data_IF_325839631725
#
_entry.id   IF_325839631725
#
_cell.length_a   1.000
_cell.length_b   1.000
_cell.length_c   1.000
_cell.angle_alpha   90.00
_cell.angle_beta   90.00
_cell.angle_gamma   90.00
#
_symmetry.space_group_name_H-M   'P 1'
#
loop_
_entity.id
_entity.type
_entity.pdbx_description
1 polymer ?
#
# COMPACT_ATOMS: atom_id res chain seq x y z
N UNK A 1 18.40 -67.01 51.10
CA UNK A 1 19.03 -65.93 50.51
C UNK A 1 18.32 -66.64 49.25
N UNK A 2 17.73 -64.71 48.76
CA UNK A 2 17.93 -64.69 47.33
C UNK A 2 17.05 -63.56 47.31
N UNK A 3 17.37 -62.17 47.17
CA UNK A 3 16.15 -60.99 46.96
C UNK A 3 15.77 -61.04 45.49
N UNK A 4 14.26 -60.26 44.96
CA UNK A 4 13.51 -60.65 43.60
C UNK A 4 13.54 -58.58 44.03
N UNK A 5 14.72 -58.31 42.82
CA UNK A 5 15.21 -57.06 42.99
C UNK A 5 14.46 -56.70 41.46
N UNK A 6 12.88 -56.84 41.35
CA UNK A 6 11.86 -55.63 39.98
C UNK A 6 12.55 -54.88 39.59
N UNK A 7 13.42 -53.93 38.96
CA UNK A 7 13.57 -52.74 38.21
C UNK A 7 12.62 -52.00 37.87
N UNK A 8 11.78 -51.08 37.98
CA UNK A 8 11.09 -50.57 36.90
C UNK A 8 11.74 -49.34 36.61
N UNK A 9 11.73 -49.18 35.30
CA UNK A 9 12.25 -48.01 34.80
C UNK A 9 11.07 -47.12 34.42
N UNK A 10 10.73 -45.69 35.08
CA UNK A 10 9.79 -45.28 34.41
C UNK A 10 10.19 -44.53 33.06
N UNK A 11 10.18 -44.73 32.18
CA UNK A 11 10.12 -43.30 30.69
C UNK A 11 8.87 -42.69 30.96
N UNK A 12 9.59 -41.36 30.87
CA UNK A 12 8.42 -40.07 31.35
C UNK A 12 8.92 -39.72 29.84
N UNK A 13 8.08 -39.72 28.50
CA UNK A 13 7.87 -39.34 27.56
C UNK A 13 7.18 -38.14 27.43
N UNK A 14 7.74 -36.58 27.54
CA UNK A 14 6.85 -35.72 27.29
C UNK A 14 6.30 -35.44 26.23
N UNK A 15 5.06 -35.82 25.81
CA UNK A 15 4.44 -35.58 24.57
C UNK A 15 4.51 -33.57 24.52
N UNK A 16 6.00 -33.41 23.15
CA UNK A 16 5.56 -31.90 22.89
C UNK A 16 4.20 -32.24 21.90
N UNK A 17 2.91 -31.80 22.25
CA UNK A 17 2.16 -31.94 21.00
C UNK A 17 2.23 -30.46 20.45
N UNK A 18 3.16 -30.50 19.27
CA UNK A 18 2.87 -29.61 18.05
C UNK A 18 1.59 -29.58 17.76
N UNK A 19 0.89 -28.17 18.29
CA UNK A 19 -0.14 -27.92 17.28
C UNK A 19 -0.42 -27.45 16.10
N UNK A 20 0.09 -28.36 15.24
CA UNK A 20 -0.37 -28.72 13.72
C UNK A 20 -1.70 -27.38 13.11
N UNK A 21 -1.00 -26.14 13.24
CA UNK A 21 -2.17 -25.31 12.37
C UNK A 21 -2.92 -25.77 11.16
N UNK A 22 -3.96 -26.27 11.13
CA UNK A 22 -4.60 -26.77 10.21
C UNK A 22 -4.75 -25.92 9.40
N UNK A 23 -4.37 -26.29 7.69
CA UNK A 23 -4.26 -25.22 6.56
C UNK A 23 -5.33 -24.70 6.59
N UNK A 24 -5.61 -23.39 6.93
CA UNK A 24 -6.91 -22.55 6.40
C UNK A 24 -6.81 -22.72 5.07
N UNK A 25 -7.48 -23.38 4.54
CA UNK A 25 -7.83 -23.09 3.14
C UNK A 25 -8.74 -21.81 2.85
N UNK A 26 -8.11 -20.52 3.05
CA UNK A 26 -9.02 -19.29 2.37
C UNK A 26 -8.68 -19.02 0.94
N UNK A 27 -9.70 -19.30 0.22
CA UNK A 27 -10.19 -18.90 -1.19
C UNK A 27 -9.49 -17.39 -1.17
N UNK A 28 -8.78 -17.25 -2.15
CA UNK A 28 -8.43 -15.54 -2.27
C UNK A 28 -9.75 -15.49 -2.70
N UNK A 29 -10.10 -14.19 -1.98
CA UNK A 29 -11.19 -13.06 -1.96
C UNK A 29 -10.39 -11.74 -2.89
N UNK A 30 -10.73 -11.61 -3.73
CA UNK A 30 -10.82 -10.06 -4.42
C UNK A 30 -11.26 -9.04 -3.31
N UNK A 31 -9.95 -8.35 -2.40
CA UNK A 31 -10.29 -7.43 -1.81
C UNK A 31 -9.42 -6.04 -2.41
N UNK A 32 -9.68 -5.86 -4.17
CA UNK A 32 -9.32 -4.45 -4.36
C UNK A 32 -9.82 -2.93 -3.99
N UNK A 33 -9.20 -2.04 -4.27
CA UNK A 33 -9.37 -0.81 -3.60
C UNK A 33 -10.99 -0.29 -4.83
N UNK A 34 -11.84 0.44 -4.50
CA UNK A 34 -12.65 1.01 -5.04
C UNK A 34 -12.02 1.71 -6.45
N UNK A 35 -13.11 1.48 -7.43
CA UNK A 35 -12.43 1.59 -8.96
C UNK A 35 -12.52 3.11 -8.71
N UNK A 36 -11.39 3.57 -9.49
CA UNK A 36 -11.02 4.70 -10.50
C UNK A 36 -10.09 4.62 -11.65
N UNK A 37 -10.42 5.63 -12.20
CA UNK A 37 -9.37 5.71 -13.26
C UNK A 37 -9.89 4.42 -14.35
N UNK A 38 -8.94 3.73 -15.37
CA UNK A 38 -9.28 2.76 -15.79
C UNK A 38 -8.64 1.35 -15.18
N UNK A 39 -9.65 0.30 -14.86
CA UNK A 39 -9.18 -0.82 -14.40
C UNK A 39 -8.19 -1.54 -15.33
N UNK A 40 -7.12 -2.08 -14.82
CA UNK A 40 -6.60 -2.91 -15.92
C UNK A 40 -6.13 -4.20 -15.19
N UNK A 41 -6.82 -5.24 -15.83
CA UNK A 41 -6.23 -6.94 -15.21
C UNK A 41 -5.40 -7.48 -15.80
N UNK A 42 -4.14 -7.58 -15.25
CA UNK A 42 -3.03 -8.78 -14.97
C UNK A 42 -3.68 -10.18 -14.54
N UNK A 43 -2.41 -11.17 -14.70
CA UNK A 43 -2.76 -12.36 -14.66
C UNK A 43 -2.53 -12.36 -12.55
N UNK A 44 -1.97 -11.56 -12.18
CA UNK A 44 -1.92 -11.86 -10.86
C UNK A 44 -1.22 -10.17 -10.28
N UNK A 45 -1.92 -9.30 -10.76
CA UNK A 45 -2.02 -8.10 -10.01
C UNK A 45 -3.07 -7.11 -11.28
N UNK A 46 -3.81 -6.14 -10.32
CA UNK A 46 -4.62 -5.33 -10.84
C UNK A 46 -4.37 -3.87 -10.38
N UNK A 47 -4.86 -2.68 -11.82
CA UNK A 47 -4.51 -1.63 -11.50
C UNK A 47 -5.39 -0.61 -11.95
N UNK A 48 -5.23 0.58 -11.25
CA UNK A 48 -6.24 1.50 -11.91
C UNK A 48 -5.37 2.72 -12.18
N UNK A 49 -5.46 3.15 -13.82
CA UNK A 49 -4.69 3.38 -14.49
C UNK A 49 -4.89 4.97 -14.27
N UNK A 50 -4.32 6.16 -14.13
CA UNK A 50 -4.50 7.26 -14.32
C UNK A 50 -4.52 7.94 -15.91
N UNK A 51 -4.35 8.09 -16.62
CA UNK A 51 -4.05 8.86 -18.13
C UNK A 51 -3.33 10.03 -17.79
N UNK A 52 -4.03 10.64 -17.07
CA UNK A 52 -3.73 11.98 -16.09
C UNK A 52 -1.83 11.97 -16.03
N UNK A 53 -1.88 10.50 -15.20
CA UNK A 53 -0.43 10.76 -14.50
C UNK A 53 0.60 9.62 -15.30
N UNK A 54 -0.35 9.52 -16.45
CA UNK A 54 0.64 8.06 -17.03
C UNK A 54 1.20 6.66 -16.04
N UNK A 55 0.64 6.84 -14.94
CA UNK A 55 0.63 5.82 -14.03
C UNK A 55 -0.16 5.37 -12.92
N UNK A 56 -1.02 4.75 -12.45
CA UNK A 56 -1.46 4.35 -11.42
C UNK A 56 -1.94 4.84 -10.52
N UNK A 57 -3.51 5.08 -10.36
CA UNK A 57 -3.13 5.47 -8.37
C UNK A 57 -3.49 4.70 -7.63
N UNK A 58 -3.44 3.17 -7.95
CA UNK A 58 -3.48 1.99 -7.31
C UNK A 58 -2.82 0.57 -7.66
N UNK A 59 -1.58 -0.01 -7.46
CA UNK A 59 -1.98 -1.40 -7.58
C UNK A 59 -2.40 -2.76 -6.77
N UNK A 60 -2.55 -3.64 -7.06
CA UNK A 60 -3.40 -4.37 -6.03
C UNK A 60 -2.95 -5.83 -6.32
N UNK A 61 -2.51 -6.69 -5.74
CA UNK A 61 -2.02 -8.00 -5.94
C UNK A 61 -2.02 -8.74 -4.55
N UNK A 62 -1.90 -10.30 -4.89
CA UNK A 62 -1.91 -10.91 -3.76
C UNK A 62 -0.61 -11.79 -3.31
N UNK A 63 0.14 -12.52 -2.27
CA UNK A 63 0.73 -13.01 -1.94
C UNK A 63 0.51 -14.25 -1.14
N UNK A 64 0.99 -15.15 -1.70
CA UNK A 64 1.26 -16.35 -0.98
C UNK A 64 2.34 -17.25 -1.16
N UNK A 65 2.18 -18.55 -0.23
CA UNK A 65 3.99 -18.89 -0.20
C UNK A 65 4.30 -19.45 -1.74
N UNK A 66 3.24 -19.91 -2.04
CA UNK A 66 3.48 -20.63 -3.48
C UNK A 66 3.83 -19.78 -4.13
N UNK A 67 3.84 -18.63 -4.41
CA UNK A 67 3.76 -17.60 -5.25
C UNK A 67 5.55 -17.19 -5.10
N UNK A 68 5.62 -17.26 -3.70
CA UNK A 68 6.99 -16.95 -3.34
C UNK A 68 7.91 -18.33 -3.71
N UNK A 69 7.63 -19.14 -3.69
CA UNK A 69 8.35 -20.76 -3.91
C UNK A 69 9.13 -20.67 -5.28
N UNK A 70 8.44 -19.85 -6.44
CA UNK A 70 9.27 -19.82 -7.22
C UNK A 70 10.40 -19.36 -7.68
N UNK A 71 11.38 -19.88 -9.00
CA UNK A 71 12.69 -19.28 -9.30
C UNK A 71 12.35 -18.70 -10.73
N UNK A 72 11.70 -18.17 -11.35
CA UNK A 72 11.77 -17.73 -12.31
C UNK A 72 12.51 -16.37 -12.84
N UNK A 73 13.19 -16.30 -13.32
CA UNK A 73 14.45 -15.13 -13.60
C UNK A 73 14.19 -14.27 -13.98
N UNK A 74 14.54 -12.73 -13.62
CA UNK A 74 14.50 -11.33 -14.18
C UNK A 74 14.61 -11.24 -15.77
N UNK A 75 13.69 -10.69 -15.91
CA UNK A 75 14.39 -10.52 -17.76
C UNK A 75 14.76 -8.88 -18.04
N UNK A 76 14.33 -7.75 -17.39
CA UNK A 76 14.66 -6.35 -17.45
C UNK A 76 13.33 -6.08 -18.61
N UNK A 77 12.20 -7.03 -18.97
CA UNK A 77 11.86 -6.69 -20.27
C UNK A 77 10.69 -5.70 -20.62
N UNK A 78 10.89 -4.29 -19.88
CA UNK A 78 10.61 -3.26 -19.76
C UNK A 78 9.44 -2.76 -21.26
N UNK A 79 8.44 -2.90 -21.07
CA UNK A 79 7.11 -2.63 -22.51
C UNK A 79 6.66 -1.68 -22.03
N UNK A 80 5.57 -1.05 -22.93
CA UNK A 80 3.79 -0.38 -22.88
C UNK A 80 3.37 -1.53 -22.60
N UNK A 81 2.22 -1.33 -21.77
CA UNK A 81 1.21 -2.24 -21.27
C UNK A 81 0.47 -2.24 -22.66
N UNK A 82 -0.41 -3.42 -23.17
CA UNK A 82 -0.90 -3.29 -23.89
C UNK A 82 -2.41 -2.97 -23.43
N UNK A 83 -2.90 -3.53 -22.91
CA UNK A 83 -4.03 -4.07 -21.66
C UNK A 83 -4.63 -2.33 -21.02
N UNK A 84 -3.69 -1.12 -21.41
CA UNK A 84 -4.00 0.33 -21.43
C UNK A 84 -4.62 0.88 -22.57
N UNK A 85 -5.81 1.35 -22.91
CA UNK A 85 -7.00 1.35 -23.53
C UNK A 85 -6.40 2.48 -24.77
N UNK A 86 -5.75 3.86 -23.36
CA UNK A 86 -5.29 4.82 -24.12
C UNK A 86 -3.48 4.80 -24.26
N UNK A 87 -3.10 3.32 -24.37
CA UNK A 87 -2.05 3.99 -24.12
C UNK A 87 -0.72 3.67 -23.11
N UNK A 88 0.51 3.61 -22.60
CA UNK A 88 0.70 4.04 -21.10
C UNK A 88 2.09 4.39 -21.52
N UNK A 89 2.95 5.30 -20.43
CA UNK A 89 3.86 5.40 -20.24
C UNK A 89 4.91 4.23 -21.37
N UNK A 90 5.84 5.14 -21.87
CA UNK A 90 7.14 4.43 -22.54
C UNK A 90 8.32 4.45 -21.78
N UNK A 91 9.38 3.65 -22.87
CA UNK A 91 10.44 4.16 -22.62
C UNK A 91 11.41 5.54 -22.64
N UNK A 92 10.65 6.39 -23.35
CA UNK A 92 11.08 7.51 -23.80
C UNK A 92 10.95 8.30 -22.53
N UNK A 93 10.18 7.61 -22.41
CA UNK A 93 9.64 8.82 -20.88
C UNK A 93 10.44 8.65 -19.62
N UNK A 94 11.66 7.63 -19.54
CA UNK A 94 12.27 6.79 -19.04
C UNK A 94 13.65 7.82 -18.87
N UNK A 95 14.21 7.86 -20.20
CA UNK A 95 15.12 7.84 -21.06
C UNK A 95 15.32 9.15 -20.18
N UNK A 96 17.20 9.53 -19.90
CA UNK A 96 17.69 10.86 -19.11
C UNK A 96 16.86 11.21 -18.25
N UNK A 97 15.70 10.69 -17.20
CA UNK A 97 15.29 11.17 -16.16
C UNK A 97 15.83 11.64 -15.19
N UNK A 98 16.56 10.58 -14.57
CA UNK A 98 17.24 10.73 -13.57
C UNK A 98 16.72 9.59 -12.65
N UNK A 99 15.15 9.19 -13.04
CA UNK A 99 14.09 8.17 -12.35
C UNK A 99 14.27 7.22 -13.10
N UNK A 100 14.47 5.78 -11.58
CA UNK A 100 14.08 4.69 -12.12
C UNK A 100 12.60 4.76 -12.18
N UNK A 101 12.41 3.30 -13.73
CA UNK A 101 11.65 2.28 -13.60
C UNK A 101 11.43 1.51 -12.46
N UNK A 102 10.59 2.47 -11.63
CA UNK A 102 10.57 1.75 -10.16
C UNK A 102 9.24 0.52 -10.16
N UNK A 103 9.08 -0.52 -9.38
CA UNK A 103 7.76 -0.82 -9.63
C UNK A 103 6.68 -0.82 -8.49
N UNK A 104 5.92 -1.06 -8.81
CA UNK A 104 4.21 -1.09 -7.92
C UNK A 104 4.54 -2.15 -7.39
N UNK A 105 3.88 -3.22 -8.21
CA UNK A 105 3.52 -4.69 -8.04
C UNK A 105 5.19 -5.19 -8.16
N UNK A 106 6.13 -5.75 -7.56
CA UNK A 106 7.77 -5.97 -7.58
C UNK A 106 7.78 -7.51 -8.70
N UNK A 107 8.78 -7.44 -9.58
CA UNK A 107 9.22 -8.63 -9.68
C UNK A 107 9.59 -9.72 -8.90
N UNK A 108 10.24 -8.98 -7.81
CA UNK A 108 10.34 -10.47 -7.01
C UNK A 108 9.51 -11.16 -6.33
N UNK A 109 8.38 -10.63 -6.30
CA UNK A 109 6.97 -11.00 -5.73
C UNK A 109 5.83 -11.81 -7.35
N UNK A 110 6.87 -11.67 -8.17
CA UNK A 110 5.94 -12.63 -9.28
C UNK A 110 7.04 -13.54 -10.13
N UNK A 111 7.82 -14.14 -9.24
CA UNK A 111 9.06 -15.48 -9.58
C UNK A 111 7.96 -16.64 -9.55
N UNK A 112 6.92 -17.17 -9.27
CA UNK A 112 6.74 -18.41 -9.91
C UNK A 112 5.95 -18.75 -11.80
N UNK A 113 6.37 -18.03 -12.09
CA UNK A 113 5.73 -18.27 -13.53
C UNK A 113 6.15 -17.14 -14.42
N UNK A 114 6.11 -17.73 -15.59
CA UNK A 114 7.19 -16.83 -16.97
C UNK A 114 6.09 -15.52 -17.16
N UNK A 115 4.50 -15.73 -17.17
CA UNK A 115 3.68 -14.80 -17.38
C UNK A 115 3.22 -13.56 -16.49
N UNK A 116 3.56 -13.60 -14.86
CA UNK A 116 3.74 -13.29 -13.92
C UNK A 116 4.67 -12.30 -13.96
N UNK A 117 6.28 -12.84 -14.00
CA UNK A 117 7.44 -12.35 -14.12
C UNK A 117 7.61 -11.63 -15.67
N UNK A 118 7.03 -11.32 -16.61
CA UNK A 118 6.88 -10.39 -17.63
C UNK A 118 6.01 -10.01 -17.61
N UNK A 119 4.49 -9.89 -17.06
CA UNK A 119 3.63 -9.11 -17.26
C UNK A 119 4.23 -7.99 -15.90
N UNK A 120 5.34 -7.88 -14.60
CA UNK A 120 5.33 -7.42 -13.97
C UNK A 120 6.09 -5.87 -14.47
N UNK A 121 6.85 -6.30 -15.54
CA UNK A 121 7.78 -5.05 -16.27
C UNK A 121 6.84 -4.32 -17.69
N UNK A 122 5.31 -4.35 -17.42
CA UNK A 122 4.68 -3.50 -18.26
C UNK A 122 5.28 -1.92 -17.96
N UNK A 123 5.14 -0.94 -18.36
CA UNK A 123 5.56 0.36 -18.04
C UNK A 123 4.23 0.78 -16.87
N UNK A 124 2.90 0.43 -17.01
CA UNK A 124 1.77 0.51 -16.52
C UNK A 124 1.89 0.07 -14.79
N UNK A 125 2.91 -0.29 -15.04
CA UNK A 125 3.26 -1.01 -13.36
C UNK A 125 4.41 0.11 -12.68
N UNK A 126 4.96 0.58 -13.57
CA UNK A 126 6.24 1.69 -12.98
C UNK A 126 5.54 2.97 -12.37
N UNK A 127 6.61 3.25 -12.16
CA UNK A 127 6.27 4.71 -11.46
C UNK A 127 8.05 5.69 -11.20
N UNK A 128 7.66 7.00 -11.58
CA UNK A 128 9.47 7.68 -11.68
C UNK A 128 9.87 7.39 -9.84
N UNK A 129 10.91 7.03 -9.77
CA UNK A 129 11.66 6.36 -8.48
C UNK A 129 12.93 6.96 -8.49
N UNK A 130 13.00 7.67 -7.39
CA UNK A 130 14.60 8.11 -7.02
C UNK A 130 15.44 7.19 -7.07
N UNK A 131 16.38 7.01 -7.66
CA UNK A 131 17.45 5.81 -7.57
C UNK A 131 17.50 4.90 -6.27
N UNK A 132 18.02 6.52 -5.75
CA UNK A 132 18.34 6.07 -3.21
C UNK A 132 17.10 5.24 -3.16
N UNK A 133 15.84 6.17 -3.26
CA UNK A 133 14.54 5.54 -3.02
C UNK A 133 14.58 3.76 -3.29
N UNK A 134 14.13 3.79 -4.89
CA UNK A 134 14.12 2.59 -5.18
C UNK A 134 14.71 1.10 -4.67
N UNK A 135 16.20 1.80 -4.73
CA UNK A 135 17.43 0.62 -5.20
C UNK A 135 17.47 0.59 -3.13
N UNK A 136 17.14 1.27 -2.45
CA UNK A 136 17.44 1.43 -0.56
C UNK A 136 16.00 1.02 0.14
N UNK A 137 15.33 2.11 0.35
CA UNK A 137 14.44 1.76 1.54
C UNK A 137 13.53 1.30 0.73
N UNK A 138 12.63 1.26 -0.07
CA UNK A 138 11.54 0.74 -0.55
C UNK A 138 11.89 -0.55 -1.24
N UNK A 139 12.95 -0.85 -2.05
CA UNK A 139 13.94 -2.59 -1.63
C UNK A 139 13.48 -3.11 -0.14
N UNK A 140 14.13 -2.37 0.87
CA UNK A 140 13.61 -3.05 1.79
C UNK A 140 12.19 -3.36 2.54
N UNK A 141 11.29 -2.39 2.23
CA UNK A 141 10.16 -2.77 2.36
C UNK A 141 9.32 -3.86 2.04
N UNK A 142 9.85 -4.09 0.41
CA UNK A 142 9.55 -4.65 -0.52
C UNK A 142 10.01 -6.50 -0.01
N UNK A 143 10.74 -6.56 0.62
CA UNK A 143 11.80 -7.72 1.07
C UNK A 143 11.16 -8.19 2.41
N UNK A 144 10.53 -7.20 3.08
CA UNK A 144 9.89 -7.42 4.29
C UNK A 144 7.95 -7.61 4.05
N UNK A 145 7.57 -7.13 3.22
CA UNK A 145 6.35 -7.68 2.96
C UNK A 145 6.36 -9.21 2.21
N UNK A 146 7.25 -9.75 1.15
CA UNK A 146 7.96 -10.95 1.07
C UNK A 146 7.90 -11.60 2.22
N UNK A 147 8.87 -11.52 3.27
CA UNK A 147 8.93 -12.31 4.30
C UNK A 147 7.40 -12.35 5.22
N UNK A 148 6.79 -11.44 5.63
CA UNK A 148 5.23 -11.48 6.04
C UNK A 148 4.45 -12.74 5.28
N UNK A 149 4.43 -12.46 4.02
CA UNK A 149 4.26 -13.15 2.87
C UNK A 149 4.65 -14.80 2.58
N UNK A 150 5.41 -15.04 3.67
CA UNK A 150 6.34 -16.22 4.26
C UNK A 150 5.58 -16.86 4.94
N UNK A 151 5.08 -16.19 6.08
CA UNK A 151 4.94 -16.77 7.37
C UNK A 151 3.62 -16.05 7.38
N UNK A 152 3.10 -16.16 6.52
CA UNK A 152 0.78 -16.22 6.54
C UNK A 152 0.83 -16.72 5.20
N UNK A 153 -0.32 -17.66 5.36
CA UNK A 153 -1.28 -17.86 4.25
C UNK A 153 -1.38 -17.10 3.30
N UNK A 154 -2.09 -16.30 3.20
CA UNK A 154 -2.69 -15.27 2.44
C UNK A 154 -2.11 -13.40 3.36
N UNK A 155 -1.42 -12.82 2.14
CA UNK A 155 -0.83 -11.21 1.99
C UNK A 155 -1.79 -10.51 1.25
N UNK A 156 -2.71 -9.35 1.35
CA UNK A 156 -3.30 -8.50 0.33
C UNK A 156 -2.49 -7.28 0.76
N UNK A 157 -1.87 -6.93 -0.56
CA UNK A 157 -1.11 -5.83 -1.05
C UNK A 157 -2.11 -4.47 -1.59
N UNK A 158 -1.83 -3.43 -1.42
CA UNK A 158 -2.17 -2.46 -2.17
C UNK A 158 -1.01 -1.47 -2.52
N UNK A 159 -0.67 -0.72 -3.49
CA UNK A 159 0.51 0.84 -3.54
C UNK A 159 0.61 1.03 -4.26
N UNK A 160 0.91 1.88 -4.31
CA UNK A 160 0.88 3.84 -5.80
C UNK A 160 1.52 4.79 -5.34
N UNK A 161 1.96 5.57 -5.98
CA UNK A 161 2.40 7.09 -5.76
C UNK A 161 1.38 8.08 -5.22
N UNK A 162 1.51 8.73 -4.21
CA UNK A 162 0.60 9.66 -3.86
C UNK A 162 0.96 10.86 -5.21
N UNK A 163 0.19 10.89 -5.53
CA UNK A 163 0.35 11.88 -6.80
C UNK A 163 -0.50 13.72 -7.10
N UNK A 164 -0.99 13.88 -5.53
CA UNK A 164 -1.20 14.98 -5.05
C UNK A 164 0.39 15.64 -4.78
N UNK A 165 0.75 16.73 -4.68
CA UNK A 165 1.91 17.56 -4.33
C UNK A 165 3.03 16.98 -4.81
N UNK A 166 2.89 16.18 -6.47
CA UNK A 166 4.00 16.00 -6.66
C UNK A 166 5.36 16.78 -7.17
N UNK A 167 6.82 15.82 -7.48
CA UNK A 167 7.86 16.35 -7.90
C UNK A 167 8.15 17.15 -9.45
N UNK A 168 6.96 16.99 -10.06
CA UNK A 168 6.64 17.75 -11.98
C UNK A 168 6.64 16.21 -12.28
N UNK A 169 7.07 15.88 -13.62
CA UNK A 169 6.87 14.99 -14.83
C UNK A 169 7.86 14.78 -15.42
N UNK A 170 8.37 13.21 -15.57
CA UNK A 170 9.27 13.33 -16.77
C UNK A 170 8.78 13.11 -18.09
N UNK A 171 9.67 12.98 -19.29
CA UNK A 171 9.08 12.24 -20.38
C UNK A 171 8.33 13.19 -21.45
N UNK A 172 8.06 12.79 -22.97
CA UNK A 172 7.13 13.18 -23.75
C UNK A 172 5.87 13.10 -23.33
N UNK A 173 5.09 12.14 -22.73
CA UNK A 173 3.82 11.20 -22.25
C UNK A 173 3.74 11.97 -20.56
N UNK A 174 5.18 12.94 -20.19
CA UNK A 174 4.55 13.74 -18.79
C UNK A 174 4.30 12.85 -17.71
N UNK A 175 4.82 11.80 -17.67
CA UNK A 175 4.89 11.07 -16.31
C UNK A 175 5.05 11.61 -15.07
N UNK A 176 3.81 11.33 -14.23
CA UNK A 176 4.26 12.28 -13.04
C UNK A 176 4.82 12.01 -11.89
N UNK A 177 5.70 12.41 -11.58
CA UNK A 177 6.14 11.86 -10.42
C UNK A 177 5.90 12.11 -8.93
N UNK A 178 5.80 11.19 -8.24
CA UNK A 178 5.43 11.01 -7.20
C UNK A 178 6.15 11.77 -5.62
N UNK A 179 5.97 12.54 -5.29
CA UNK A 179 6.55 12.72 -4.00
C UNK A 179 6.59 12.16 -3.01
N UNK A 180 5.42 10.79 -2.33
CA UNK A 180 5.57 9.87 -1.75
C UNK A 180 5.14 8.71 -2.23
N UNK A 181 5.67 7.55 -1.48
CA UNK A 181 4.57 6.35 -1.89
C UNK A 181 4.22 5.83 -1.10
N UNK A 182 3.08 4.60 -1.24
CA UNK A 182 2.19 4.44 0.02
C UNK A 182 2.35 2.50 -0.56
N UNK A 183 2.38 1.26 0.73
CA UNK A 183 2.32 0.37 0.90
C UNK A 183 1.28 -0.09 2.06
N UNK A 184 -0.20 -0.35 1.67
CA UNK A 184 -0.79 -0.98 2.57
C UNK A 184 -0.81 -2.46 2.08
N UNK A 185 -0.67 -3.36 3.41
CA UNK A 185 -0.78 -4.49 3.52
C UNK A 185 -1.86 -5.16 4.54
N UNK A 186 -2.50 -6.16 3.88
CA UNK A 186 -3.70 -7.21 5.13
C UNK A 186 -3.29 -8.57 5.13
N UNK A 187 -3.17 -8.78 6.11
CA UNK A 187 -3.05 -9.95 6.26
C UNK A 187 -4.04 -10.59 7.16
N UNK A 188 -5.28 -11.55 7.15
CA UNK A 188 -6.50 -12.04 7.88
C UNK A 188 -6.06 -12.19 9.81
N UNK A 189 -4.94 -12.77 9.68
CA UNK A 189 -4.14 -13.07 10.80
C UNK A 189 -3.25 -12.37 11.47
N UNK A 190 -3.43 -11.11 11.06
CA UNK A 190 -2.09 -10.41 12.01
C UNK A 190 -2.93 -8.51 11.83
N UNK A 191 -3.54 -8.42 10.91
CA UNK A 191 -4.10 -7.17 10.93
C UNK A 191 -3.81 -6.40 9.46
N UNK A 192 -3.87 -4.72 9.72
CA UNK A 192 -3.51 -4.36 8.61
C UNK A 192 -1.82 -3.47 9.15
N UNK A 193 -1.42 -3.16 8.39
CA UNK A 193 -0.64 -1.92 8.01
C UNK A 193 -0.01 -1.47 6.82
N UNK A 194 0.01 0.10 7.22
CA UNK A 194 0.34 0.81 6.18
C UNK A 194 1.88 1.46 5.93
N UNK A 195 2.53 2.25 4.87
CA UNK A 195 3.73 2.80 5.33
C UNK A 195 3.00 4.00 4.03
N UNK A 196 3.97 4.83 4.71
CA UNK A 196 3.92 6.38 3.66
C UNK A 196 5.69 7.17 3.64
N UNK A 197 6.47 6.59 2.61
CA UNK A 197 8.00 6.94 2.57
C UNK A 197 8.02 8.19 1.30
N UNK A 198 8.42 9.12 1.77
CA UNK A 198 9.24 9.89 0.77
C UNK A 198 9.80 9.57 -0.35
N UNK A 199 10.06 10.23 -1.41
CA UNK A 199 10.68 9.33 -3.23
C UNK A 199 11.69 10.23 -3.27
N UNK A 200 12.43 9.68 -1.85
CA UNK A 200 13.96 10.03 -1.45
C UNK A 200 14.77 8.89 -0.81
N UNK A 201 16.53 8.93 -0.94
CA UNK A 201 17.17 8.05 -0.15
C UNK A 201 16.41 8.07 1.11
N UNK A 202 16.69 6.99 2.08
CA UNK A 202 16.88 7.09 3.73
C UNK A 202 17.41 6.07 4.06
N UNK A 203 17.98 6.18 5.15
CA UNK A 203 18.85 5.23 6.61
C UNK A 203 18.48 5.24 7.62
N UNK A 204 17.02 5.36 7.49
CA UNK A 204 16.09 5.42 8.94
C UNK A 204 15.31 4.50 8.99
N UNK A 205 14.91 3.15 9.94
CA UNK A 205 14.73 1.83 9.65
C UNK A 205 12.61 2.15 8.92
N UNK A 206 11.82 0.80 8.69
CA UNK A 206 11.24 0.94 7.98
C UNK A 206 9.87 1.35 8.75
N UNK A 207 10.30 0.81 9.97
CA UNK A 207 9.36 1.13 11.18
C UNK A 207 9.09 2.59 11.56
N UNK A 208 9.51 3.31 11.25
CA UNK A 208 9.73 5.05 11.24
C UNK A 208 8.73 5.30 10.28
N UNK A 209 8.20 4.74 9.53
CA UNK A 209 7.33 5.08 8.22
C UNK A 209 5.68 4.62 7.96
N UNK A 210 6.03 3.77 9.33
CA UNK A 210 4.18 3.33 9.56
C UNK A 210 3.12 4.23 9.80
N UNK A 211 2.00 4.08 9.37
CA UNK A 211 1.37 4.52 9.17
C UNK A 211 -0.23 3.40 9.14
N UNK A 212 -1.29 4.28 9.95
CA UNK A 212 -2.69 3.49 9.64
C UNK A 212 -3.27 3.47 8.03
N UNK A 213 -4.08 2.47 7.63
CA UNK A 213 -4.30 2.47 6.18
C UNK A 213 -5.61 3.63 5.80
N UNK A 214 -6.35 4.34 7.01
CA UNK A 214 -7.22 5.71 7.13
C UNK A 214 -6.31 7.44 6.70
N UNK A 215 -4.73 6.60 7.04
CA UNK A 215 -4.16 7.77 6.95
C UNK A 215 -3.38 7.45 5.38
N UNK A 216 -3.29 6.05 4.87
CA UNK A 216 -3.09 6.59 3.26
C UNK A 216 -4.37 7.17 2.77
N UNK A 217 -5.77 6.45 3.01
CA UNK A 217 -6.90 7.24 2.06
C UNK A 217 -7.22 8.37 2.27
N UNK A 218 -6.60 9.34 3.56
CA UNK A 218 -6.64 10.31 3.94
C UNK A 218 -5.73 11.38 3.19
N UNK A 219 -4.75 10.58 2.63
CA UNK A 219 -3.30 11.00 1.72
C UNK A 219 -3.48 10.98 -0.19
N UNK A 220 -4.39 10.16 -0.86
CA UNK A 220 -4.60 9.22 -1.58
C UNK A 220 -6.40 9.92 -1.65
N UNK A 221 -6.81 10.12 -1.37
CA UNK A 221 -8.42 10.33 -1.42
C UNK A 221 -8.84 8.60 -1.86
N UNK A 222 -8.37 8.00 -1.70
CA UNK A 222 -8.81 6.29 -2.20
C UNK A 222 -9.73 5.52 -1.37
N UNK A 223 -10.76 5.17 -1.33
CA UNK A 223 -11.30 3.95 -0.60
C UNK A 223 -10.36 2.60 -0.83
N UNK A 224 -9.36 1.67 -0.04
CA UNK A 224 -8.59 0.83 0.25
C UNK A 224 -9.02 -0.36 0.42
N UNK A 225 -8.99 -1.75 0.19
CA UNK A 225 -9.68 -2.49 0.43
C UNK A 225 -11.44 -2.65 0.70
N UNK A 226 -11.93 -2.10 -0.18
CA UNK A 226 -13.27 -1.11 -0.33
C UNK A 226 -14.39 -2.42 -0.52
N UNK A 227 -13.96 -3.95 -0.61
CA UNK A 227 -14.40 -5.13 -1.06
C UNK A 227 -14.49 -6.02 0.60
N UNK A 228 -14.19 -5.23 1.63
CA UNK A 228 -14.21 -5.85 2.60
C UNK A 228 -15.42 -5.45 3.63
N UNK A 229 -16.22 -5.99 4.32
CA UNK A 229 -17.45 -5.36 5.28
C UNK A 229 -17.31 -3.98 5.98
N UNK A 230 -17.66 -3.02 5.62
CA UNK A 230 -17.57 -1.58 6.35
C UNK A 230 -17.37 -1.48 7.63
N UNK A 231 -18.38 -2.66 8.62
CA UNK A 231 -17.75 -2.40 9.82
C UNK A 231 -16.38 -3.25 10.15
N UNK A 232 -15.88 -4.57 9.38
CA UNK A 232 -14.65 -4.84 9.44
C UNK A 232 -13.51 -4.18 8.46
N UNK A 233 -13.32 -3.28 7.85
CA UNK A 233 -12.53 -2.59 7.31
C UNK A 233 -12.09 -1.20 8.47
N UNK A 234 -13.52 -0.53 8.51
CA UNK A 234 -13.50 0.70 9.63
C UNK A 234 -12.80 0.28 10.86
N UNK A 235 -12.79 -1.10 11.19
CA UNK A 235 -12.04 -1.82 12.61
C UNK A 235 -10.33 -1.95 12.37
N UNK A 236 -9.91 -2.35 11.29
CA UNK A 236 -8.69 -2.43 10.60
C UNK A 236 -7.88 -1.54 10.20
N UNK A 237 -8.55 -0.40 9.44
CA UNK A 237 -7.91 0.58 9.12
C UNK A 237 -7.57 2.02 9.71
N UNK A 238 -8.44 1.84 10.81
CA UNK A 238 -8.23 2.60 11.93
C UNK A 238 -6.84 2.82 12.62
N UNK A 239 -6.16 1.72 12.68
CA UNK A 239 -5.09 2.14 13.89
C UNK A 239 -3.93 0.77 13.46
N UNK A 240 -2.91 0.97 13.59
CA UNK A 240 -2.12 -0.33 13.48
C UNK A 240 -1.53 -0.92 14.55
N UNK A 241 -1.34 -2.18 14.58
CA UNK A 241 -0.55 -3.06 15.70
C UNK A 241 1.12 -3.42 15.39
N UNK A 242 1.94 -2.67 15.64
CA UNK A 242 3.23 -2.49 14.89
C UNK A 242 3.98 -4.08 15.70
N UNK A 243 3.26 -4.66 16.66
CA UNK A 243 4.27 -6.18 17.65
C UNK A 243 3.79 -7.25 16.70
N UNK A 244 2.29 -7.09 16.33
CA UNK A 244 1.61 -8.10 15.10
C UNK A 244 2.22 -8.68 13.97
N UNK A 245 3.60 -7.40 13.71
CA UNK A 245 4.57 -7.27 12.37
C UNK A 245 5.84 -7.37 12.97
N UNK A 246 6.34 -7.81 13.53
CA UNK A 246 7.53 -8.00 14.56
C UNK A 246 8.38 -6.16 14.56
N UNK A 247 7.57 -5.47 14.86
CA UNK A 247 8.06 -4.25 15.84
C UNK A 247 7.95 -3.90 16.85
N UNK A 248 8.07 -4.99 17.39
CA UNK A 248 8.21 -4.89 18.91
C UNK A 248 8.91 -3.85 19.87
N UNK A 249 8.07 -2.82 20.83
CA UNK A 249 9.11 -1.46 21.32
C UNK A 249 8.42 -0.10 20.27
N UNK A 250 8.29 -0.27 19.39
CA UNK A 250 7.77 0.98 18.62
C UNK A 250 6.17 1.07 19.03
N UNK A 251 6.24 2.02 20.03
CA UNK A 251 4.69 2.36 20.31
C UNK A 251 4.26 3.22 19.30
N UNK A 252 3.08 3.29 18.84
CA UNK A 252 2.27 4.11 18.21
C UNK A 252 3.14 5.36 17.68
N UNK A 253 4.00 5.70 16.46
CA UNK A 253 4.44 6.52 16.19
C UNK A 253 3.19 7.07 15.06
N UNK A 254 2.33 8.01 16.07
CA UNK A 254 1.82 9.16 15.18
C UNK A 254 2.52 9.45 14.42
N UNK A 255 2.61 9.64 13.03
CA UNK A 255 3.76 9.89 11.92
C UNK A 255 3.85 11.61 12.40
N UNK A 256 4.64 12.01 12.79
CA UNK A 256 5.05 13.18 12.73
C UNK A 256 4.97 13.37 11.18
N UNK A 257 4.10 14.09 10.49
CA UNK A 257 4.02 14.38 9.27
C UNK A 257 5.73 15.25 8.74
N UNK A 258 5.94 15.25 7.63
CA UNK A 258 6.98 15.81 7.06
C UNK A 258 6.81 16.98 7.34
N UNK A 259 6.76 17.79 7.56
CA UNK A 259 7.11 19.67 7.75
C UNK A 259 6.11 20.11 6.62
N UNK A 260 5.01 20.05 6.45
CA UNK A 260 5.02 21.25 5.46
C UNK A 260 5.49 22.41 5.90
N UNK A 261 6.09 23.25 4.93
CA UNK A 261 6.55 24.62 5.27
C UNK A 261 5.18 25.15 5.04
N UNK A 262 4.58 25.58 6.30
CA UNK A 262 3.10 25.93 5.99
C UNK A 262 3.71 27.63 5.30
N UNK A 263 3.05 27.46 3.92
CA UNK A 263 2.66 28.57 2.84
C UNK A 263 1.81 29.48 4.07
N UNK A 264 2.14 30.66 4.69
CA UNK A 264 1.60 31.43 5.62
C UNK A 264 0.25 31.66 4.78
N UNK A 265 -0.75 31.17 6.23
CA UNK A 265 -2.17 31.12 5.98
C UNK A 265 -2.39 32.28 5.40
N UNK A 266 -3.11 32.83 3.57
CA UNK A 266 -3.60 34.31 3.25
C UNK A 266 -4.70 33.66 4.10
N UNK A 267 -4.44 34.69 5.28
CA UNK A 267 -6.13 35.09 5.92
C UNK A 267 -7.11 35.46 5.21
N UNK A 268 -8.48 34.42 5.23
CA UNK A 268 -9.46 34.85 4.70
C UNK A 268 -10.27 33.91 3.71
N UNK A 269 -9.78 32.88 3.71
CA UNK A 269 -10.57 31.85 2.63
C UNK A 269 -12.35 31.52 3.24
N UNK A 270 -12.96 31.64 2.19
CA UNK A 270 -14.63 31.43 2.89
C UNK A 270 -14.76 30.14 3.38
N UNK A 271 -15.33 30.23 3.89
CA UNK A 271 -15.83 28.68 4.89
C UNK A 271 -17.41 28.53 4.78
N UNK A 272 -17.32 27.33 4.39
CA UNK A 272 -19.11 26.97 4.63
C UNK A 272 -19.94 27.57 5.47
N UNK A 273 -21.23 27.98 5.30
CA UNK A 273 -21.90 28.61 6.46
C UNK A 273 -22.60 27.09 7.19
N UNK A 274 -22.23 27.77 8.30
CA UNK A 274 -22.62 27.02 9.83
C UNK A 274 -24.29 26.29 9.76
N UNK A 275 -25.08 27.38 9.33
CA UNK A 275 -26.22 27.07 9.70
C UNK A 275 -27.14 25.83 8.54
N UNK A 276 -28.36 25.31 9.49
CA UNK A 276 -29.37 24.47 8.80
C UNK A 276 -30.24 25.44 8.13
N UNK A 277 -30.42 24.71 6.58
CA UNK A 277 -32.11 25.20 6.28
C UNK A 277 -33.65 25.23 6.82
N UNK A 278 -34.57 25.62 6.39
CA UNK A 278 -35.81 25.40 7.48
C UNK A 278 -35.98 23.84 7.10
N UNK A 279 -35.94 23.10 6.16
CA UNK A 279 -35.71 21.63 6.02
C UNK A 279 -34.85 20.87 6.64
N UNK A 280 -33.49 21.28 7.51
CA UNK A 280 -32.87 20.60 8.10
C UNK A 280 -31.91 20.32 7.72
N UNK A 281 -31.75 20.56 6.36
CA UNK A 281 -30.33 19.95 5.34
C UNK A 281 -28.73 21.45 5.87
N UNK A 282 -27.98 21.02 6.11
CA UNK A 282 -26.99 22.03 6.41
C UNK A 282 -26.85 23.00 4.98
N UNK A 283 -26.63 24.04 5.04
CA UNK A 283 -26.68 25.23 4.24
C UNK A 283 -25.30 25.40 3.18
N UNK A 284 -25.33 25.16 2.32
CA UNK A 284 -24.42 25.12 1.06
C UNK A 284 -24.10 26.15 0.54
N UNK A 285 -24.38 27.09 1.28
CA UNK A 285 -23.60 28.70 0.85
C UNK A 285 -22.43 29.28 1.64
N UNK A 286 -21.37 30.01 1.02
CA UNK A 286 -20.45 30.27 1.81
C UNK A 286 -20.48 31.44 2.02
N UNK A 287 -19.83 31.26 3.41
CA UNK A 287 -19.96 32.80 4.34
C UNK A 287 -19.16 33.70 4.06
N UNK A 288 -19.90 34.89 4.07
CA UNK A 288 -18.09 36.05 4.15
C UNK A 288 -17.14 35.68 4.63
N UNK A 289 -15.63 36.32 4.66
CA UNK A 289 -14.60 36.63 4.72
C UNK A 289 -14.99 36.75 6.62
N UNK A 290 -14.36 36.44 7.48
CA UNK A 290 -14.87 36.46 8.75
C UNK A 290 -15.98 36.00 9.43
N UNK A 291 -16.80 35.56 8.55
CA UNK A 291 -18.07 35.18 9.38
C UNK A 291 -18.16 33.44 9.34
N UNK A 292 -19.12 33.35 9.85
CA UNK A 292 -20.40 31.74 10.27
C UNK A 292 -20.91 31.72 9.48
N UNK A 293 -21.59 32.88 9.25
CA UNK A 293 -23.07 32.81 8.60
C UNK A 293 -22.80 33.25 7.10
N UNK A 294 -23.18 32.76 5.92
CA UNK A 294 -23.96 33.83 4.71
C UNK A 294 -24.86 34.53 5.03
N UNK A 295 -24.69 35.30 3.83
CA UNK A 295 -25.84 36.64 4.11
C UNK A 295 -27.22 35.85 4.21
N UNK A 296 -27.42 35.27 3.87
CA UNK A 296 -29.03 34.65 4.41
C UNK A 296 -29.51 34.18 5.70
N UNK A 297 -28.09 33.95 6.69
CA UNK A 297 -28.07 33.51 7.73
C UNK A 297 -27.99 34.21 8.78
N UNK A 298 -26.93 35.72 8.24
CA UNK A 298 -26.53 36.39 9.41
C UNK A 298 -28.06 37.21 10.19
N UNK A 299 -28.11 37.03 11.46
CA UNK A 299 -29.08 38.01 12.32
C UNK A 299 -28.24 39.46 11.97
#
# INVERSE_FOLDING_TARGET
MNKFLTLVWAILLSQIVFAQKAPVNRSVVDLSPAACGEIVKHSFYTLAYSEQDEQPYWVYYVLTPDFLAGSQPRKDAFRADPAVRTGSASLADYSGSGYDRGHLCPAGDMVFNARSMSESFYLSNMSPQEPSFNRGIWKKLEALVRQWAKDAELTYVVTGGILANNKGHIGPGRVTVPGYYYKAVYCPGKGMIGFVLPNEGSNRPVSDFIVSVDRIEELTKLDLFAKLPDAREKQLEASVDPASWGFAGHSQLHAKAPAQKAATPKSGSPVQCAAKTKSGSRCKRMAAQGSKYCWQHKK
#
